data_IF_394308963327
#
_entry.id   IF_394308963327
#
_cell.length_a   1.000
_cell.length_b   1.000
_cell.length_c   1.000
_cell.angle_alpha   90.00
_cell.angle_beta   90.00
_cell.angle_gamma   90.00
#
_symmetry.space_group_name_H-M   'P 1'
#
loop_
_entity.id
_entity.type
_entity.pdbx_description
1 polymer ?
#
# COMPACT_ATOMS: atom_id res chain seq x y z
N UNK A 1 11.91 3.23 27.98
CA UNK A 1 13.14 2.49 26.85
C UNK A 1 13.16 1.14 25.76
N UNK A 2 11.66 1.44 25.41
CA UNK A 2 11.62 1.13 23.81
C UNK A 2 11.13 1.99 23.11
N UNK A 3 12.56 2.27 22.41
CA UNK A 3 12.52 2.72 21.62
C UNK A 3 12.68 2.30 19.83
N UNK A 4 12.09 1.97 18.83
CA UNK A 4 12.37 1.14 17.74
C UNK A 4 13.23 2.49 16.59
N UNK A 5 14.27 1.97 16.72
CA UNK A 5 15.08 3.11 15.54
C UNK A 5 14.53 2.98 14.22
N UNK A 6 14.11 3.84 13.85
CA UNK A 6 13.26 3.80 12.45
C UNK A 6 14.74 3.90 11.30
N UNK A 7 14.58 3.50 9.98
CA UNK A 7 15.57 3.88 8.84
C UNK A 7 15.04 4.71 8.63
N UNK A 8 15.91 5.96 8.60
CA UNK A 8 15.58 7.01 7.41
C UNK A 8 14.94 7.53 6.41
N UNK A 9 15.15 5.77 5.61
CA UNK A 9 14.35 5.63 3.96
C UNK A 9 13.16 5.45 4.66
N UNK A 10 12.46 4.97 5.53
CA UNK A 10 11.20 5.16 5.68
C UNK A 10 10.44 5.88 5.65
N UNK A 11 9.25 5.42 4.87
CA UNK A 11 8.50 6.36 4.15
C UNK A 11 7.18 6.33 5.50
N UNK A 12 6.83 6.84 6.38
CA UNK A 12 5.80 6.58 7.62
C UNK A 12 4.22 7.26 6.85
N UNK A 13 4.57 8.28 5.80
CA UNK A 13 3.26 9.12 4.99
C UNK A 13 3.36 9.16 3.62
N UNK A 14 2.96 8.80 2.95
CA UNK A 14 2.85 9.62 1.42
C UNK A 14 1.44 9.58 1.28
N UNK A 15 1.46 11.43 0.91
CA UNK A 15 0.27 11.82 0.71
C UNK A 15 0.30 12.18 -0.97
N UNK A 16 -0.69 12.11 -1.81
CA UNK A 16 -0.99 12.54 -2.81
C UNK A 16 -1.48 14.01 -2.80
N UNK A 17 -1.46 15.11 -3.43
CA UNK A 17 -2.42 15.87 -3.97
C UNK A 17 -2.92 16.08 -5.11
N UNK A 18 -3.65 15.51 -5.67
CA UNK A 18 -3.85 15.45 -7.15
C UNK A 18 -4.69 16.95 -7.57
N UNK A 19 -4.24 17.70 -8.59
CA UNK A 19 -4.61 18.64 -9.52
C UNK A 19 -6.14 18.15 -10.15
N UNK A 20 -5.69 16.95 -10.88
CA UNK A 20 -6.71 16.19 -11.53
C UNK A 20 -7.85 14.66 -11.32
N UNK A 21 -8.78 14.65 -10.73
CA UNK A 21 -9.47 13.02 -10.56
C UNK A 21 -10.29 13.13 -11.21
N UNK A 22 -9.94 11.29 -12.00
CA UNK A 22 -11.26 11.16 -12.64
C UNK A 22 -12.49 10.42 -11.83
N UNK A 23 -13.74 10.75 -12.00
CA UNK A 23 -14.38 9.94 -11.08
C UNK A 23 -15.22 9.18 -12.47
N UNK A 24 -15.22 8.04 -11.42
CA UNK A 24 -16.27 6.67 -12.34
C UNK A 24 -17.41 6.61 -11.49
N UNK A 25 -18.69 6.94 -11.53
CA UNK A 25 -19.62 6.35 -10.75
C UNK A 25 -20.54 5.74 -11.99
N UNK A 26 -20.67 4.15 -11.85
CA UNK A 26 -21.40 3.03 -12.11
C UNK A 26 -22.87 3.45 -12.25
N UNK A 27 -23.10 3.60 -11.55
CA UNK A 27 -24.77 4.42 -10.48
C UNK A 27 -25.14 4.52 -11.56
N UNK A 28 -24.89 6.15 -11.73
CA UNK A 28 -25.62 6.96 -12.47
C UNK A 28 -24.70 6.96 -14.16
N UNK A 29 -23.81 5.81 -14.03
CA UNK A 29 -22.99 5.35 -15.93
C UNK A 29 -22.56 7.00 -16.33
N UNK A 30 -22.25 7.64 -15.28
CA UNK A 30 -21.19 8.81 -15.69
C UNK A 30 -19.95 8.81 -15.04
N UNK A 31 -18.86 9.47 -16.14
CA UNK A 31 -17.70 9.35 -15.51
C UNK A 31 -17.44 10.81 -16.12
N UNK A 32 -16.75 11.74 -14.96
CA UNK A 32 -16.04 13.45 -15.75
C UNK A 32 -14.53 13.35 -14.69
N UNK A 33 -14.04 14.39 -15.03
CA UNK A 33 -12.89 14.71 -14.85
C UNK A 33 -12.66 16.09 -13.99
N UNK A 34 -12.41 15.84 -12.11
CA UNK A 34 -12.41 17.38 -11.60
C UNK A 34 -11.06 17.93 -11.79
N UNK A 35 -10.70 19.14 -12.08
CA UNK A 35 -9.10 19.21 -11.94
C UNK A 35 -9.11 20.73 -11.13
N UNK A 36 -8.12 20.63 -10.34
CA UNK A 36 -7.66 21.61 -9.78
C UNK A 36 -6.94 22.55 -9.60
N UNK A 37 -6.66 24.00 -9.83
CA UNK A 37 -5.53 24.71 -9.83
C UNK A 37 -6.01 25.17 -8.09
N UNK A 38 -4.12 25.31 -7.24
CA UNK A 38 -4.30 25.57 -5.85
C UNK A 38 -3.38 27.31 -6.37
N UNK A 39 -3.69 27.84 -5.18
CA UNK A 39 -2.52 29.09 -4.86
C UNK A 39 -2.57 29.67 -3.54
N UNK A 40 -1.60 30.20 -3.35
CA UNK A 40 -1.54 30.49 -1.91
C UNK A 40 -0.36 31.79 -1.86
N UNK A 41 0.19 32.16 -1.11
CA UNK A 41 1.35 33.06 -1.20
C UNK A 41 2.70 33.13 -1.35
N UNK A 42 2.78 33.68 -2.68
CA UNK A 42 3.83 33.40 -3.48
C UNK A 42 3.68 32.35 -4.53
N UNK A 43 2.41 31.70 -4.86
CA UNK A 43 2.67 30.50 -5.84
C UNK A 43 1.23 30.36 -6.56
N UNK A 44 0.58 29.38 -7.67
CA UNK A 44 -0.18 29.29 -8.15
C UNK A 44 0.24 28.21 -8.80
N UNK A 45 -0.59 26.96 -9.37
CA UNK A 45 -0.42 25.94 -10.42
C UNK A 45 -1.55 26.63 -11.77
N UNK A 46 -2.05 27.85 -11.49
CA UNK A 46 -2.55 28.09 -13.02
C UNK A 46 -1.95 28.16 -14.25
N UNK A 47 -2.40 27.72 -15.23
CA UNK A 47 -1.53 27.55 -16.84
C UNK A 47 -0.09 26.22 -16.16
N UNK A 48 0.26 25.88 -15.59
CA UNK A 48 0.83 24.70 -15.15
C UNK A 48 0.85 23.42 -16.25
N UNK A 49 1.54 22.93 -16.59
CA UNK A 49 1.56 21.85 -17.68
C UNK A 49 0.88 20.21 -16.57
N UNK A 50 0.45 19.75 -17.02
CA UNK A 50 -0.37 18.72 -16.18
C UNK A 50 0.45 17.24 -16.82
N UNK A 51 1.81 17.16 -17.02
CA UNK A 51 2.33 15.85 -17.74
C UNK A 51 2.83 15.14 -17.12
N UNK A 52 2.45 13.99 -17.33
CA UNK A 52 2.60 13.15 -16.74
C UNK A 52 4.18 12.08 -17.02
N UNK A 53 4.47 12.44 -15.53
CA UNK A 53 6.04 11.51 -15.60
C UNK A 53 5.99 9.53 -15.85
N UNK A 54 6.93 9.42 -16.45
CA UNK A 54 6.42 7.99 -16.92
C UNK A 54 8.11 7.26 -16.67
N UNK A 55 7.92 6.42 -15.33
CA UNK A 55 8.95 5.75 -14.80
C UNK A 55 8.94 3.86 -15.49
N UNK A 56 9.54 3.48 -16.47
CA UNK A 56 9.49 2.06 -16.83
C UNK A 56 9.77 1.39 -15.70
N UNK A 57 8.87 0.54 -15.45
CA UNK A 57 8.80 -0.45 -14.65
C UNK A 57 10.39 -1.64 -14.32
N UNK A 58 10.83 -1.57 -13.23
CA UNK A 58 12.25 -2.58 -13.25
C UNK A 58 11.40 -3.81 -12.73
N UNK A 59 11.70 -5.14 -13.29
CA UNK A 59 11.57 -6.17 -12.22
C UNK A 59 12.50 -6.28 -10.58
N UNK A 60 12.29 -7.18 -9.96
CA UNK A 60 13.07 -7.12 -9.02
C UNK A 60 14.40 -8.13 -9.38
N UNK A 61 16.04 -7.72 -8.77
CA UNK A 61 17.02 -8.42 -9.07
C UNK A 61 17.12 -9.29 -8.27
N UNK A 62 16.53 -9.42 -7.02
CA UNK A 62 16.98 -10.78 -6.14
C UNK A 62 15.91 -11.76 -5.29
N UNK A 63 15.64 -12.39 -4.84
CA UNK A 63 15.31 -13.31 -4.29
C UNK A 63 15.08 -13.24 -2.79
N UNK A 64 13.85 -12.92 -2.17
CA UNK A 64 13.93 -12.44 -0.93
C UNK A 64 13.78 -13.50 -0.10
N UNK A 65 13.98 -13.62 1.04
CA UNK A 65 13.09 -14.46 1.95
C UNK A 65 12.18 -15.21 1.98
N UNK A 66 11.68 -16.43 2.12
CA UNK A 66 9.99 -16.60 2.10
C UNK A 66 9.16 -15.54 2.99
N UNK A 67 9.78 -14.93 4.22
CA UNK A 67 9.13 -14.04 5.18
C UNK A 67 9.68 -13.88 6.45
N UNK A 68 9.04 -13.37 7.18
CA UNK A 68 10.01 -12.18 8.26
C UNK A 68 10.23 -13.45 9.56
N UNK A 69 9.49 -15.06 9.07
CA UNK A 69 9.45 -16.15 10.51
C UNK A 69 9.51 -17.52 9.87
N UNK A 70 10.76 -18.26 10.40
CA UNK A 70 10.55 -19.20 10.48
C UNK A 70 9.55 -20.11 10.89
N UNK A 71 9.10 -21.66 10.02
CA UNK A 71 8.41 -22.68 10.24
C UNK A 71 8.37 -23.01 11.48
N UNK A 72 7.13 -22.47 12.75
CA UNK A 72 6.41 -22.33 13.87
C UNK A 72 6.78 -21.73 14.47
N UNK A 73 7.49 -20.94 14.11
CA UNK A 73 7.77 -18.77 15.06
C UNK A 73 6.91 -18.59 15.26
N UNK A 74 5.75 -18.01 14.37
CA UNK A 74 4.27 -18.15 14.55
C UNK A 74 3.50 -18.89 15.38
N UNK A 75 3.54 -19.94 15.63
CA UNK A 75 2.74 -20.88 16.71
C UNK A 75 3.38 -20.28 17.75
N UNK A 76 4.37 -20.38 18.31
CA UNK A 76 4.72 -19.91 19.01
C UNK A 76 4.75 -18.90 20.16
N UNK A 77 4.72 -17.61 18.96
CA UNK A 77 4.29 -16.63 19.31
C UNK A 77 2.98 -16.77 19.39
N UNK A 78 2.02 -16.75 18.91
CA UNK A 78 0.42 -17.26 19.54
C UNK A 78 0.88 -17.87 20.66
N UNK A 79 1.21 -19.13 21.10
CA UNK A 79 1.12 -19.87 22.45
C UNK A 79 1.49 -19.02 23.50
N UNK A 80 2.46 -17.96 23.51
CA UNK A 80 3.07 -17.06 24.51
C UNK A 80 2.07 -15.81 24.66
N UNK A 81 0.85 -15.16 23.58
CA UNK A 81 0.16 -14.68 23.67
C UNK A 81 -0.96 -15.38 24.63
N UNK A 82 -0.82 -17.02 24.25
CA UNK A 82 -2.14 -17.51 25.42
C UNK A 82 -1.28 -17.66 26.65
N UNK A 83 -0.31 -17.04 27.57
CA UNK A 83 0.41 -17.10 28.47
C UNK A 83 0.01 -16.08 29.53
N UNK A 84 -0.13 -14.94 28.01
CA UNK A 84 -0.99 -13.45 28.91
C UNK A 84 -2.00 -13.09 28.97
N UNK A 85 -2.92 -14.32 28.06
CA UNK A 85 -4.38 -13.73 27.94
C UNK A 85 -4.62 -14.63 29.41
N UNK A 86 -4.19 -15.78 30.29
CA UNK A 86 -4.47 -16.76 31.34
C UNK A 86 -4.26 -15.63 32.50
N UNK A 87 -3.16 -15.23 32.36
CA UNK A 87 -2.85 -13.83 33.41
C UNK A 87 -3.49 -13.14 33.56
N UNK A 88 -4.43 -12.56 32.14
CA UNK A 88 -5.24 -11.10 32.27
C UNK A 88 -4.73 -10.09 32.07
N UNK A 89 -3.27 -10.04 30.97
CA UNK A 89 -1.98 -9.09 30.65
C UNK A 89 -3.14 -8.61 29.52
N UNK A 90 -3.84 -9.71 28.60
CA UNK A 90 -4.30 -9.86 26.80
C UNK A 90 -5.78 -9.73 27.14
N UNK A 91 -6.80 -9.27 26.33
CA UNK A 91 -7.84 -9.38 25.99
C UNK A 91 -8.48 -9.59 24.35
N UNK A 92 -7.15 -8.99 23.79
CA UNK A 92 -7.24 -9.57 22.35
C UNK A 92 -5.95 -8.83 22.01
N UNK A 93 -5.07 -9.80 21.02
CA UNK A 93 -3.85 -9.24 20.38
C UNK A 93 -4.02 -9.84 18.97
N UNK A 94 -3.59 -9.38 17.79
CA UNK A 94 -3.76 -9.51 16.44
C UNK A 94 -2.26 -9.52 15.68
N UNK A 95 -1.18 -10.44 16.20
CA UNK A 95 -0.16 -10.87 15.46
C UNK A 95 -0.29 -10.98 13.83
N UNK A 96 0.73 -10.41 13.14
CA UNK A 96 1.07 -10.40 11.73
C UNK A 96 2.25 -11.09 11.80
N UNK A 97 2.16 -11.64 9.97
CA UNK A 97 3.69 -12.01 9.47
C UNK A 97 3.82 -12.07 8.20
N UNK A 98 4.81 -11.45 7.63
CA UNK A 98 5.19 -10.50 6.02
C UNK A 98 5.29 -12.41 5.52
N UNK A 99 4.83 -12.15 4.08
CA UNK A 99 5.68 -13.40 3.09
C UNK A 99 6.28 -12.11 2.47
N UNK A 100 7.44 -12.84 1.44
CA UNK A 100 7.67 -12.52 0.14
C UNK A 100 7.94 -13.30 -0.50
N UNK A 101 7.76 -12.43 -1.95
CA UNK A 101 8.24 -13.30 -3.13
C UNK A 101 8.98 -12.02 -4.04
N UNK A 102 9.62 -12.66 -4.94
CA UNK A 102 10.10 -12.13 -6.22
C UNK A 102 9.32 -11.17 -7.19
N UNK A 103 9.38 -10.45 -7.61
CA UNK A 103 7.80 -9.58 -8.20
C UNK A 103 8.41 -9.61 -9.73
N UNK A 104 7.98 -10.75 -10.60
CA UNK A 104 8.49 -10.23 -12.30
C UNK A 104 7.91 -10.49 -12.99
N UNK A 105 6.07 -9.78 -12.54
CA UNK A 105 4.97 -9.36 -12.98
C UNK A 105 4.50 -7.83 -12.87
N UNK A 106 4.19 -7.19 -14.18
CA UNK A 106 3.90 -6.02 -14.18
C UNK A 106 2.33 -6.21 -12.75
N UNK A 107 2.93 -4.45 -11.87
CA UNK A 107 2.19 -4.23 -10.58
C UNK A 107 0.60 -4.28 -11.11
N UNK A 108 0.10 -3.67 -12.79
CA UNK A 108 -1.13 -3.82 -12.94
C UNK A 108 -1.87 -4.95 -13.64
N UNK A 109 -1.69 -5.94 -13.50
CA UNK A 109 -1.56 -7.70 -13.67
C UNK A 109 -2.28 -8.16 -12.51
N UNK A 110 -0.40 -7.65 -11.42
CA UNK A 110 -0.83 -8.42 -10.14
C UNK A 110 -2.83 -7.25 -9.42
N UNK A 111 -2.69 -6.14 -9.54
CA UNK A 111 -4.00 -5.33 -9.44
C UNK A 111 -5.10 -6.22 -10.07
N UNK A 112 -5.15 -6.57 -11.21
CA UNK A 112 -6.59 -7.06 -12.00
C UNK A 112 -6.75 -8.54 -11.64
N UNK A 113 -5.84 -9.33 -11.27
CA UNK A 113 -5.56 -10.67 -11.47
C UNK A 113 -6.57 -10.53 -9.67
N UNK A 114 -5.83 -9.64 -8.82
CA UNK A 114 -6.42 -9.55 -7.73
C UNK A 114 -8.30 -9.36 -7.47
N UNK A 115 -8.64 -8.38 -8.06
CA UNK A 115 -9.90 -7.65 -8.43
C UNK A 115 -10.58 -9.18 -9.47
N UNK A 116 -10.36 -9.69 -9.68
CA UNK A 116 -10.78 -10.94 -10.32
C UNK A 116 -11.38 -11.67 -9.10
N UNK A 117 -10.26 -12.08 -8.31
CA UNK A 117 -10.61 -13.11 -7.54
C UNK A 117 -11.00 -12.71 -6.29
N UNK A 118 -10.89 -11.88 -5.70
CA UNK A 118 -11.22 -10.77 -4.52
C UNK A 118 -12.21 -9.59 -5.03
N UNK A 119 -13.28 -9.66 -5.68
CA UNK A 119 -13.72 -8.07 -5.62
C UNK A 119 -13.85 -7.64 -4.30
N UNK A 120 -13.27 -6.51 -4.03
CA UNK A 120 -13.58 -5.74 -2.67
C UNK A 120 -13.95 -4.23 -2.96
N UNK A 121 -14.78 -3.98 -1.84
CA UNK A 121 -15.44 -2.26 -1.79
C UNK A 121 -13.98 -1.30 -2.08
N UNK A 122 -13.46 -1.89 -1.14
CA UNK A 122 -12.12 -0.81 -1.08
C UNK A 122 -10.78 -1.76 -1.64
N UNK A 123 -10.97 -1.35 -2.94
CA UNK A 123 -9.66 -2.02 -4.03
C UNK A 123 -8.88 -1.01 -4.35
N UNK A 124 -7.39 -0.84 -4.48
CA UNK A 124 -6.51 0.18 -4.80
C UNK A 124 -5.13 -0.37 -5.57
N UNK A 125 -4.64 0.45 -6.62
CA UNK A 125 -3.65 0.37 -6.80
C UNK A 125 -2.78 1.78 -7.36
N UNK A 126 -1.93 1.79 -6.41
CA UNK A 126 -1.12 3.49 -6.18
C UNK A 126 0.27 3.13 -6.35
N UNK A 127 0.80 3.60 -7.22
CA UNK A 127 2.13 4.04 -7.81
C UNK A 127 2.91 4.96 -6.68
N UNK A 128 3.66 4.85 -5.57
CA UNK A 128 4.59 5.20 -4.90
C UNK A 128 5.82 6.15 -5.22
N UNK A 129 6.14 6.21 -6.77
CA UNK A 129 7.19 6.42 -6.97
C UNK A 129 8.31 5.08 -6.69
N UNK A 130 10.01 5.49 -7.58
CA UNK A 130 10.77 4.71 -7.39
C UNK A 130 10.53 3.15 -7.37
N UNK A 131 9.89 2.99 -8.29
CA UNK A 131 9.60 1.48 -8.24
C UNK A 131 8.86 0.78 -7.84
N UNK A 132 8.48 1.40 -6.35
CA UNK A 132 7.77 0.49 -5.18
C UNK A 132 5.82 1.19 -5.68
N UNK A 133 5.59 0.08 -5.53
CA UNK A 133 3.40 0.13 -5.82
C UNK A 133 2.58 -0.27 -4.28
N UNK A 134 1.68 0.03 -3.95
CA UNK A 134 1.15 -0.27 -3.35
C UNK A 134 -0.50 -1.20 -3.37
N UNK A 135 -0.66 -2.37 -3.85
CA UNK A 135 -1.92 -3.05 -4.30
C UNK A 135 -2.84 -4.07 -3.36
N UNK A 136 -3.89 -3.53 -3.25
CA UNK A 136 -4.81 -4.48 -2.23
C UNK A 136 -6.14 -4.45 -2.39
N UNK A 137 -6.86 -5.44 -2.01
CA UNK A 137 -8.31 -5.84 -2.12
C UNK A 137 -9.22 -5.81 -0.23
N UNK A 138 -9.13 -4.95 0.02
CA UNK A 138 -9.69 -4.29 1.80
C UNK A 138 -11.20 -4.95 1.18
N UNK A 139 -11.95 -5.80 2.37
CA UNK A 139 -13.07 -6.34 2.26
C UNK A 139 -13.84 -5.33 3.14
#
# INVERSE_FOLDING_TARGET
DYKLERKESQRDLVLFLPDEILVVDHYSTKAWTDRYDYSGEGFSTEGLARDAHVEPFKTADRIPPRGDHEPGEYANLVRRAMESFKRGDLFEVVPGQMFYERCETQPSDISRKLKSINPSPYSFFINLGENEYLIGASP
#
